data_IF_454965385473
#
_entry.id   IF_454965385473
#
_cell.length_a   1.000
_cell.length_b   1.000
_cell.length_c   1.000
_cell.angle_alpha   90.00
_cell.angle_beta   90.00
_cell.angle_gamma   90.00
#
_symmetry.space_group_name_H-M   'P 1'
#
loop_
_entity.id
_entity.type
_entity.pdbx_description
1 polymer ?
#
# COMPACT_ATOMS: atom_id res chain seq x y z
N UNK A 1 35.47 13.74 -24.93
CA UNK A 1 35.23 13.92 -23.64
C UNK A 1 34.04 15.23 -23.71
N UNK A 2 32.97 15.03 -23.03
CA UNK A 2 31.80 15.78 -23.19
C UNK A 2 31.90 17.06 -22.46
N UNK A 3 31.95 18.29 -22.78
CA UNK A 3 32.44 19.38 -22.03
C UNK A 3 30.89 19.84 -21.43
N UNK A 4 31.04 19.68 -19.90
CA UNK A 4 29.93 19.71 -18.96
C UNK A 4 29.58 21.17 -18.97
N UNK A 5 28.46 21.50 -19.97
CA UNK A 5 28.20 22.89 -19.57
C UNK A 5 27.47 23.52 -18.06
N UNK A 6 28.02 24.35 -17.56
CA UNK A 6 27.79 24.96 -16.45
C UNK A 6 26.57 25.94 -16.92
N UNK A 7 25.14 25.24 -16.10
CA UNK A 7 23.91 25.88 -15.92
C UNK A 7 24.21 27.68 -15.58
N UNK A 8 23.47 28.71 -16.17
CA UNK A 8 23.63 29.45 -15.87
C UNK A 8 22.43 29.98 -14.65
N UNK A 9 22.42 30.80 -13.45
CA UNK A 9 21.57 31.10 -12.39
C UNK A 9 20.15 30.87 -13.03
N UNK A 10 19.51 31.47 -14.05
CA UNK A 10 18.04 31.19 -14.35
C UNK A 10 17.41 30.39 -14.64
N UNK A 11 18.61 29.08 -15.13
CA UNK A 11 18.36 27.63 -15.77
C UNK A 11 18.06 26.86 -14.17
N UNK A 12 19.12 27.10 -13.61
CA UNK A 12 19.60 26.38 -12.13
C UNK A 12 18.05 27.06 -11.09
N UNK A 13 18.03 28.49 -11.43
CA UNK A 13 16.50 28.79 -11.03
C UNK A 13 15.13 27.78 -11.44
N UNK A 14 14.94 27.64 -12.69
CA UNK A 14 14.24 26.96 -13.43
C UNK A 14 13.90 25.56 -13.38
N UNK A 15 15.33 25.16 -13.11
CA UNK A 15 15.59 23.21 -12.37
C UNK A 15 14.45 23.42 -11.12
N UNK A 16 15.21 24.28 -10.18
CA UNK A 16 14.61 24.47 -8.69
C UNK A 16 13.06 24.15 -9.08
N UNK A 17 12.90 25.23 -9.86
CA UNK A 17 11.41 25.72 -9.60
C UNK A 17 10.34 24.43 -10.24
N UNK A 18 10.71 23.68 -11.10
CA UNK A 18 10.25 22.49 -11.37
C UNK A 18 10.41 21.53 -11.00
N UNK A 19 11.53 21.19 -10.23
CA UNK A 19 11.36 20.08 -9.22
C UNK A 19 10.52 20.53 -8.20
N UNK A 20 10.60 21.60 -7.93
CA UNK A 20 9.68 22.22 -6.79
C UNK A 20 7.69 21.68 -6.99
N UNK A 21 7.68 21.86 -8.32
CA UNK A 21 6.44 21.80 -8.29
C UNK A 21 6.07 20.35 -9.02
N UNK A 22 7.18 19.17 -9.32
CA UNK A 22 6.65 18.08 -9.57
C UNK A 22 6.74 17.24 -8.17
N UNK A 23 7.47 17.96 -7.02
CA UNK A 23 7.70 16.87 -5.42
C UNK A 23 5.95 17.47 -4.78
N UNK A 24 5.46 18.82 -5.47
CA UNK A 24 4.22 19.24 -4.85
C UNK A 24 2.96 18.27 -5.29
N UNK A 25 3.24 17.61 -6.38
CA UNK A 25 2.26 16.89 -7.50
C UNK A 25 2.19 15.59 -6.53
N UNK A 26 3.98 14.98 -6.47
CA UNK A 26 3.86 13.72 -6.33
C UNK A 26 3.27 13.35 -4.74
N UNK A 27 3.45 14.55 -3.83
CA UNK A 27 3.32 14.94 -2.48
C UNK A 27 1.40 14.96 -1.71
N UNK A 28 0.85 15.76 -3.28
CA UNK A 28 -0.48 15.45 -3.41
C UNK A 28 -1.14 14.27 -3.75
N UNK A 29 -0.23 13.78 -4.54
CA UNK A 29 -0.70 12.73 -5.17
C UNK A 29 -0.83 11.38 -3.66
N UNK A 30 0.26 11.36 -3.17
CA UNK A 30 0.57 10.78 -1.95
C UNK A 30 -0.41 10.43 -1.20
N UNK A 31 -1.15 11.92 -0.24
CA UNK A 31 -2.08 12.44 0.46
C UNK A 31 -3.07 11.47 -0.04
N UNK A 32 -3.60 11.36 -1.35
CA UNK A 32 -5.17 11.63 -1.95
C UNK A 32 -5.43 9.46 -1.88
N UNK A 33 -3.90 9.02 -2.34
CA UNK A 33 -3.73 7.94 -2.33
C UNK A 33 -4.02 7.12 -0.49
N UNK A 34 -3.31 7.56 0.65
CA UNK A 34 -3.60 7.46 1.74
C UNK A 34 -4.70 7.39 1.93
N UNK A 35 -5.70 8.34 1.67
CA UNK A 35 -7.04 8.58 2.02
C UNK A 35 -8.08 7.60 1.64
N UNK A 36 -8.01 6.83 0.07
CA UNK A 36 -8.35 6.07 -0.19
C UNK A 36 -7.98 4.95 0.01
N UNK A 37 -6.80 4.42 0.16
CA UNK A 37 -6.31 3.44 0.91
C UNK A 37 -7.13 3.06 2.68
N UNK A 38 -6.77 4.03 3.51
CA UNK A 38 -7.64 3.87 4.66
C UNK A 38 -8.88 3.73 4.61
N UNK A 39 -9.57 3.99 3.60
CA UNK A 39 -10.74 3.69 3.05
C UNK A 39 -10.71 2.36 2.47
N UNK A 40 -10.41 1.74 2.08
CA UNK A 40 -10.23 0.01 1.62
C UNK A 40 -9.89 -0.75 2.58
N UNK A 41 -8.90 -0.40 3.92
CA UNK A 41 -8.50 -0.86 5.15
C UNK A 41 -9.53 -0.98 6.15
N UNK A 42 -10.05 0.13 5.79
CA UNK A 42 -11.77 0.55 6.94
C UNK A 42 -12.65 -0.68 6.52
N UNK A 43 -12.57 -0.35 5.61
CA UNK A 43 -13.83 -1.43 4.94
C UNK A 43 -13.26 -3.06 5.08
N UNK A 44 -12.23 -3.49 5.06
CA UNK A 44 -12.06 -4.85 4.50
C UNK A 44 -11.33 -5.34 6.33
N UNK A 45 -11.71 -4.35 7.16
CA UNK A 45 -11.58 -4.89 8.64
C UNK A 45 -12.69 -5.46 9.05
N UNK A 46 -13.96 -5.41 8.49
CA UNK A 46 -15.32 -5.83 8.54
C UNK A 46 -15.27 -7.23 7.82
N UNK A 47 -15.63 -8.38 8.74
CA UNK A 47 -15.93 -9.80 8.23
C UNK A 47 -17.03 -9.90 7.11
N UNK A 48 -17.78 -9.04 7.38
CA UNK A 48 -18.78 -9.32 6.26
C UNK A 48 -18.57 -8.54 4.73
N UNK A 49 -17.44 -7.20 4.88
CA UNK A 49 -16.52 -6.98 3.52
C UNK A 49 -15.99 -7.89 3.00
N UNK A 50 -15.24 -8.86 3.76
CA UNK A 50 -14.28 -9.51 3.52
C UNK A 50 -14.95 -10.86 3.12
N UNK A 51 -16.12 -11.14 3.43
CA UNK A 51 -17.00 -12.19 2.89
C UNK A 51 -17.31 -12.12 1.39
N UNK A 52 -17.80 -10.69 1.16
CA UNK A 52 -18.24 -10.67 0.29
C UNK A 52 -17.38 -10.50 -0.81
N UNK A 53 -15.90 -9.94 -0.37
CA UNK A 53 -14.85 -9.26 -1.07
C UNK A 53 -14.35 -11.47 -1.66
N UNK A 54 -14.23 -11.93 -0.44
CA UNK A 54 -14.02 -13.47 -1.22
C UNK A 54 -14.69 -14.15 -2.04
N UNK A 55 -16.25 -14.32 -1.64
CA UNK A 55 -16.92 -14.72 -2.44
C UNK A 55 -17.19 -14.25 -3.89
N UNK A 56 -16.72 -13.08 -4.25
CA UNK A 56 -16.63 -12.14 -5.62
C UNK A 56 -15.24 -13.03 -6.09
N UNK A 57 -14.47 -13.17 -5.57
CA UNK A 57 -13.09 -13.35 -5.99
C UNK A 57 -13.41 -14.89 -6.29
N UNK A 58 -13.85 -15.75 -5.30
CA UNK A 58 -14.34 -17.01 -5.72
C UNK A 58 -15.43 -17.63 -5.79
N UNK A 59 -16.04 -17.52 -6.68
CA UNK A 59 -17.83 -17.70 -6.48
C UNK A 59 -18.48 -19.44 -6.47
N UNK A 60 -17.20 -19.84 -6.68
CA UNK A 60 -17.33 -21.79 -6.64
C UNK A 60 -17.15 -21.82 -5.44
N UNK A 61 -16.79 -21.53 -4.30
CA UNK A 61 -16.91 -21.61 -2.46
C UNK A 61 -17.96 -20.98 -2.09
N UNK A 62 -19.24 -21.58 -2.55
CA UNK A 62 -20.45 -21.36 -1.59
C UNK A 62 -20.23 -21.67 -0.09
N UNK A 63 -19.50 -22.44 0.50
CA UNK A 63 -19.61 -23.09 1.69
C UNK A 63 -18.77 -22.15 2.85
N UNK A 64 -18.02 -21.05 2.17
CA UNK A 64 -16.94 -20.37 2.94
C UNK A 64 -18.04 -18.88 3.54
N UNK A 65 -17.58 -19.08 5.30
CA UNK A 65 -18.11 -18.10 6.44
C UNK A 65 -17.42 -17.09 6.49
N UNK A 66 -17.41 -16.33 7.37
CA UNK A 66 -16.92 -15.50 8.27
C UNK A 66 -16.07 -15.80 9.25
N UNK A 67 -16.13 -16.69 9.97
CA UNK A 67 -15.05 -17.56 10.44
C UNK A 67 -14.37 -18.17 9.94
N UNK A 68 -14.27 -18.68 8.75
CA UNK A 68 -13.11 -19.07 7.93
C UNK A 68 -12.20 -18.16 8.04
N UNK A 69 -12.35 -16.63 7.69
CA UNK A 69 -11.87 -15.70 7.34
C UNK A 69 -11.12 -14.82 8.39
N UNK A 70 -9.42 -15.08 8.13
CA UNK A 70 -8.71 -14.39 9.35
C UNK A 70 -7.56 -13.32 8.84
N UNK A 71 -7.80 -11.72 9.12
CA UNK A 71 -7.02 -10.73 8.56
C UNK A 71 -5.50 -11.26 8.94
N UNK A 72 -4.92 -11.29 7.79
CA UNK A 72 -3.23 -11.23 8.11
C UNK A 72 -2.39 -9.85 7.98
N UNK A 73 -1.75 -9.29 8.89
CA UNK A 73 -1.51 -8.04 8.93
C UNK A 73 -0.11 -8.61 8.06
N UNK A 74 0.02 -7.88 6.61
CA UNK A 74 1.01 -7.78 5.34
C UNK A 74 2.15 -6.53 6.17
N UNK A 75 3.01 -6.78 7.06
CA UNK A 75 3.95 -6.01 7.34
C UNK A 75 4.83 -5.49 6.85
N UNK A 76 4.94 -4.21 5.75
CA UNK A 76 5.91 -4.26 4.94
C UNK A 76 7.06 -3.93 5.27
N UNK A 77 8.18 -4.50 4.49
CA UNK A 77 9.49 -4.84 4.94
C UNK A 77 10.38 -3.85 4.38
N UNK A 78 9.78 -3.43 3.11
CA UNK A 78 10.65 -2.93 1.77
C UNK A 78 10.79 -1.32 2.30
N UNK A 79 9.41 -1.04 2.76
CA UNK A 79 9.25 0.48 2.69
C UNK A 79 8.96 1.47 3.78
N UNK A 80 9.38 2.74 3.81
CA UNK A 80 9.31 3.39 5.39
C UNK A 80 7.74 4.09 4.68
N UNK A 81 6.83 3.69 4.13
CA UNK A 81 5.56 3.94 4.35
C UNK A 81 4.39 2.78 4.61
N UNK A 82 4.14 2.69 5.55
CA UNK A 82 2.36 2.04 5.36
C UNK A 82 1.95 1.83 4.21
N UNK A 83 1.88 0.83 3.57
CA UNK A 83 1.24 0.21 1.99
C UNK A 83 0.15 -0.29 2.88
N UNK A 84 -1.00 0.13 2.41
CA UNK A 84 -2.53 -0.91 2.92
C UNK A 84 -2.57 -1.70 2.16
N UNK A 85 -1.63 -2.70 1.92
CA UNK A 85 -1.91 -3.41 1.32
C UNK A 85 -3.07 -5.15 2.14
N UNK A 86 -4.23 -5.85 1.51
CA UNK A 86 -4.60 -6.65 2.40
C UNK A 86 -4.26 -7.97 2.37
N UNK A 87 -3.79 -8.52 3.60
CA UNK A 87 -3.88 -10.42 3.37
C UNK A 87 -5.21 -10.80 4.28
N UNK A 88 -5.31 -11.93 3.58
CA UNK A 88 -6.87 -12.92 3.68
C UNK A 88 -6.03 -14.02 4.20
N UNK A 89 -6.24 -14.88 5.53
CA UNK A 89 -5.78 -16.32 5.55
C UNK A 89 -7.24 -17.17 5.26
N UNK A 90 -7.16 -17.93 4.67
CA UNK A 90 -8.49 -18.60 4.15
C UNK A 90 -8.50 -20.24 4.00
N UNK A 91 -8.73 -21.01 5.16
CA UNK A 91 -8.61 -22.08 5.11
C UNK A 91 -7.04 -22.57 4.40
N UNK A 92 -6.18 -22.41 4.86
CA UNK A 92 -4.74 -22.30 4.43
C UNK A 92 -4.42 -22.11 3.13
N UNK A 93 -5.75 -21.00 2.20
CA UNK A 93 -5.04 -20.18 1.08
C UNK A 93 -4.69 -18.71 1.51
N UNK A 94 -3.55 -18.49 1.35
CA UNK A 94 -3.01 -16.69 1.13
C UNK A 94 -4.02 -15.77 0.13
N UNK A 95 -4.62 -15.06 0.62
CA UNK A 95 -4.98 -13.79 -0.61
C UNK A 95 -4.49 -12.61 0.09
N UNK A 96 -3.56 -12.08 -1.08
CA UNK A 96 -2.78 -10.96 -1.11
C UNK A 96 -3.40 -9.79 -2.17
N UNK A 97 -4.19 -8.69 -1.59
CA UNK A 97 -4.89 -7.78 -2.34
C UNK A 97 -3.87 -6.20 -2.62
N UNK A 98 -3.53 -5.96 -3.44
CA UNK A 98 -2.61 -4.63 -3.19
C UNK A 98 -3.82 -3.98 -3.93
N UNK A 99 -3.63 -2.43 -3.38
CA UNK A 99 -4.39 -1.19 -4.28
C UNK A 99 -3.72 -0.55 -4.73
N UNK A 100 -3.55 -0.91 -6.34
CA UNK A 100 -2.89 -0.53 -7.25
C UNK A 100 -2.76 1.17 -7.49
N UNK A 101 -1.86 2.27 -7.22
CA UNK A 101 -1.93 3.31 -7.65
C UNK A 101 -2.04 4.19 -8.47
N UNK A 102 -2.66 4.84 -8.50
CA UNK A 102 -2.92 6.00 -10.29
C UNK A 102 -2.24 5.96 -11.09
N UNK A 103 -0.80 5.11 -10.85
CA UNK A 103 0.26 4.78 -11.77
C UNK A 103 0.30 3.42 -11.85
N UNK A 104 0.34 2.89 -12.96
CA UNK A 104 0.48 1.55 -12.82
C UNK A 104 2.35 1.55 -13.43
N UNK A 105 2.48 0.44 -12.42
CA UNK A 105 3.92 0.01 -12.45
C UNK A 105 4.08 -1.43 -12.44
N UNK A 106 4.81 -2.04 -13.45
CA UNK A 106 5.26 -3.50 -12.85
C UNK A 106 5.59 -4.09 -11.56
N UNK A 107 6.48 -3.16 -11.15
CA UNK A 107 7.48 -3.80 -9.90
C UNK A 107 6.59 -3.73 -8.71
N UNK A 108 4.73 -3.42 -8.89
CA UNK A 108 4.61 -3.92 -7.74
C UNK A 108 4.24 -5.46 -7.64
N UNK A 109 4.82 -6.49 -8.16
CA UNK A 109 4.95 -7.78 -8.56
C UNK A 109 6.05 -8.27 -7.59
N UNK A 110 6.88 -7.12 -7.43
CA UNK A 110 7.81 -7.79 -5.96
C UNK A 110 7.35 -7.60 -4.98
N UNK A 111 6.44 -6.58 -4.29
CA UNK A 111 5.64 -6.12 -3.46
C UNK A 111 4.92 -7.41 -2.92
N UNK A 112 4.55 -7.62 -3.97
CA UNK A 112 3.21 -8.99 -3.70
C UNK A 112 3.86 -10.16 -3.35
N UNK A 113 4.92 -10.47 -3.99
CA UNK A 113 5.96 -11.55 -3.90
C UNK A 113 6.75 -11.77 -2.23
N UNK A 114 7.00 -10.12 -2.00
CA UNK A 114 7.43 -9.89 -0.82
C UNK A 114 6.50 -10.39 0.07
N UNK A 115 5.50 -9.88 0.10
CA UNK A 115 3.99 -10.38 0.96
C UNK A 115 3.64 -12.02 1.34
N UNK A 116 3.70 -12.51 0.27
CA UNK A 116 3.62 -14.06 0.32
C UNK A 116 4.79 -14.25 1.09
N UNK A 117 5.98 -14.26 0.88
CA UNK A 117 7.03 -14.37 1.33
C UNK A 117 7.08 -14.36 2.64
N UNK A 118 7.22 -13.11 3.34
CA UNK A 118 6.69 -13.22 4.83
C UNK A 118 5.46 -13.83 5.43
N UNK A 119 4.26 -13.80 4.76
CA UNK A 119 3.22 -14.29 5.54
C UNK A 119 3.24 -15.65 5.32
N UNK A 120 4.21 -16.46 4.40
CA UNK A 120 4.64 -17.78 4.38
C UNK A 120 5.22 -17.89 5.19
N UNK A 121 6.52 -17.58 5.50
CA UNK A 121 7.56 -17.64 6.81
C UNK A 121 6.56 -17.63 8.19
N UNK A 122 5.96 -16.32 8.40
CA UNK A 122 4.83 -16.33 9.26
C UNK A 122 4.43 -17.46 9.77
N UNK A 123 3.72 -17.69 8.57
CA UNK A 123 2.64 -19.20 8.82
C UNK A 123 3.39 -20.56 8.83
N UNK A 124 4.92 -20.47 8.50
CA UNK A 124 5.59 -21.67 8.86
C UNK A 124 6.41 -22.06 9.97
N UNK A 125 6.66 -20.43 10.70
CA UNK A 125 7.36 -20.39 12.07
C UNK A 125 5.77 -20.57 12.90
N UNK A 126 5.24 -20.19 12.96
CA UNK A 126 3.73 -20.56 14.15
C UNK A 126 2.91 -21.91 13.95
N UNK A 127 3.45 -22.75 12.68
CA UNK A 127 3.49 -24.56 12.98
C UNK A 127 4.59 -24.67 13.13
N UNK A 128 5.89 -24.40 13.70
CA UNK A 128 7.37 -24.88 13.99
C UNK A 128 7.21 -25.70 12.75
N UNK A 129 7.00 -25.34 11.63
CA UNK A 129 7.88 -26.09 10.79
C UNK A 129 9.21 -26.40 10.60
N UNK A 130 9.83 -26.96 10.23
CA UNK A 130 11.02 -27.20 10.19
C UNK A 130 11.82 -27.34 8.81
N UNK A 131 12.02 -26.16 8.12
CA UNK A 131 12.87 -26.20 6.99
C UNK A 131 13.67 -27.03 6.45
N UNK A 132 14.45 -27.35 7.48
CA UNK A 132 15.58 -28.61 7.31
C UNK A 132 15.03 -29.53 7.33
N UNK A 133 13.92 -30.27 7.78
CA UNK A 133 12.99 -31.33 7.72
C UNK A 133 13.07 -32.28 6.30
N UNK A 134 13.33 -33.36 6.20
CA UNK A 134 12.88 -34.02 4.45
C UNK A 134 11.66 -33.83 4.28
N UNK A 135 10.61 -34.12 5.10
CA UNK A 135 9.17 -34.07 4.66
C UNK A 135 8.56 -32.47 3.97
N UNK A 136 7.80 -32.22 3.02
CA UNK A 136 7.39 -31.33 2.53
C UNK A 136 6.84 -30.28 3.48
N UNK A 137 6.99 -28.84 3.81
CA UNK A 137 6.28 -28.22 4.05
C UNK A 137 5.00 -28.01 4.11
N UNK A 138 3.78 -27.87 5.08
CA UNK A 138 2.63 -27.38 4.54
C UNK A 138 2.64 -25.79 4.26
N UNK A 139 2.90 -25.44 3.28
CA UNK A 139 2.93 -23.72 2.83
C UNK A 139 1.63 -23.45 2.25
N UNK A 140 0.97 -22.14 2.73
CA UNK A 140 -0.59 -22.10 2.08
C UNK A 140 -0.34 -21.62 0.69
N UNK A 141 -1.44 -22.13 0.32
CA UNK A 141 -1.45 -21.67 -1.15
C UNK A 141 -1.91 -19.88 -1.48
N UNK A 142 -1.32 -19.24 -2.19
CA UNK A 142 -1.59 -18.12 -2.48
C UNK A 142 -2.35 -17.73 -3.74
N UNK A 143 -2.81 -16.59 -3.81
CA UNK A 143 -3.86 -16.02 -4.60
C UNK A 143 -3.34 -14.32 -4.88
N UNK A 144 -3.01 -13.91 -5.28
CA UNK A 144 -2.37 -12.14 -5.44
C UNK A 144 -3.21 -10.91 -6.63
N UNK A 145 -3.44 -10.88 -6.24
CA UNK A 145 -4.50 -9.48 -7.00
C UNK A 145 -4.17 -7.93 -6.72
N UNK A 146 -3.91 -7.58 -7.86
CA UNK A 146 -4.19 -5.76 -7.72
C UNK A 146 -5.33 -5.29 -8.65
N UNK A 147 -5.84 -4.39 -7.52
CA UNK A 147 -6.46 -3.37 -7.85
C UNK A 147 -6.17 -2.34 -8.43
N UNK A 148 -6.44 -2.28 -9.82
CA UNK A 148 -6.08 -0.83 -10.58
C UNK A 148 -7.14 0.35 -10.50
N UNK A 149 -6.97 1.61 -9.94
CA UNK A 149 -8.14 2.36 -9.97
C UNK A 149 -7.55 3.43 -10.80
N UNK A 150 -6.10 3.74 -11.36
CA UNK A 150 -5.91 4.49 -12.53
C UNK A 150 -6.18 4.53 -13.72
N UNK A 151 -6.14 5.92 -14.34
CA UNK A 151 -6.90 6.22 -15.78
C UNK A 151 -6.06 5.45 -16.91
N UNK A 152 -4.85 5.10 -16.85
CA UNK A 152 -4.69 4.22 -17.81
C UNK A 152 -5.06 3.72 -18.16
N UNK A 153 -5.81 2.71 -19.75
CA UNK A 153 -5.84 1.77 -19.98
C UNK A 153 -5.08 0.30 -19.67
N UNK A 154 -5.16 -0.35 -18.71
CA UNK A 154 -4.39 -1.36 -19.27
C UNK A 154 -5.20 -3.12 -19.37
N UNK A 155 -4.32 -3.79 -20.66
CA UNK A 155 -4.76 -4.90 -21.48
C UNK A 155 -4.69 -6.22 -20.70
N UNK A 156 -3.70 -5.86 -19.79
CA UNK A 156 -3.28 -7.11 -19.53
C UNK A 156 -3.98 -7.53 -17.85
N UNK A 157 -4.70 -8.82 -18.10
CA UNK A 157 -5.37 -9.25 -16.76
C UNK A 157 -4.77 -10.02 -15.87
N UNK A 158 -3.21 -10.68 -16.04
CA UNK A 158 -2.49 -11.41 -15.22
C UNK A 158 -1.18 -10.58 -15.31
N UNK A 159 -0.22 -9.97 -14.13
CA UNK A 159 0.93 -9.47 -14.72
C UNK A 159 1.91 -11.08 -13.91
N UNK A 160 2.70 -11.16 -14.47
CA UNK A 160 3.68 -12.33 -14.48
C UNK A 160 5.44 -11.92 -14.08
N UNK A 161 5.88 -12.02 -13.10
CA UNK A 161 7.21 -11.99 -12.49
C UNK A 161 8.01 -12.06 -13.50
N UNK A 162 7.91 -13.51 -13.92
CA UNK A 162 8.96 -13.85 -15.19
C UNK A 162 9.15 -13.64 -16.37
N UNK A 163 7.42 -12.78 -16.76
CA UNK A 163 7.05 -12.44 -18.46
C UNK A 163 7.94 -11.04 -17.90
N UNK A 164 7.74 -10.20 -17.75
CA UNK A 164 8.17 -9.02 -17.44
C UNK A 164 9.81 -8.82 -17.11
N UNK A 165 9.90 -9.29 -16.63
CA UNK A 165 12.13 -9.17 -15.62
C UNK A 165 12.96 -10.21 -16.59
N UNK A 166 12.15 -11.24 -17.25
CA UNK A 166 12.78 -12.45 -17.65
C UNK A 166 12.25 -12.82 -18.76
N UNK A 167 11.66 -12.10 -19.72
CA UNK A 167 11.09 -12.18 -21.02
C UNK A 167 10.58 -14.25 -21.44
N UNK A 168 9.74 -14.32 -20.23
CA UNK A 168 9.03 -15.92 -19.96
C UNK A 168 9.78 -16.98 -20.27
N UNK A 169 11.13 -17.19 -19.20
CA UNK A 169 12.35 -18.16 -19.33
C UNK A 169 11.98 -18.92 -17.72
N UNK A 170 11.26 -20.28 -18.49
CA UNK A 170 11.06 -21.33 -18.02
C UNK A 170 11.88 -21.69 -16.64
N UNK A 171 13.36 -21.09 -16.79
CA UNK A 171 14.37 -21.60 -16.03
C UNK A 171 14.57 -20.46 -14.68
N UNK A 172 13.68 -19.03 -14.74
CA UNK A 172 13.85 -18.14 -13.83
C UNK A 172 12.41 -18.42 -12.84
N UNK A 173 12.31 -17.43 -11.76
CA UNK A 173 11.36 -17.63 -10.91
C UNK A 173 10.03 -16.96 -11.61
N UNK A 174 8.58 -17.51 -11.32
CA UNK A 174 7.38 -17.29 -11.38
C UNK A 174 6.65 -16.41 -10.38
N UNK A 175 6.24 -15.83 -10.28
CA UNK A 175 4.94 -15.27 -9.36
C UNK A 175 4.40 -14.68 -10.15
N UNK A 176 2.43 -14.68 -10.24
CA UNK A 176 2.28 -14.30 -10.46
C UNK A 176 0.81 -13.27 -10.04
N UNK A 177 0.11 -12.33 -10.68
CA UNK A 177 -0.82 -11.48 -9.71
C UNK A 177 -2.28 -11.66 -10.64
N UNK A 178 -3.36 -11.30 -10.06
CA UNK A 178 -4.58 -11.23 -11.42
C UNK A 178 -4.94 -9.65 -11.23
N UNK A 179 -5.03 -8.72 -12.16
CA UNK A 179 -5.45 -7.30 -12.22
C UNK A 179 -6.59 -7.24 -12.40
N UNK A 180 -7.07 -6.72 -11.47
CA UNK A 180 -8.68 -5.94 -11.64
C UNK A 180 -8.88 -4.61 -12.08
N UNK A 181 -9.17 -4.49 -13.14
CA UNK A 181 -9.39 -3.27 -13.63
C UNK A 181 -10.41 -2.61 -14.48
N UNK A 182 -10.67 -1.26 -14.86
CA UNK A 182 -11.37 -0.87 -15.99
C UNK A 182 -12.86 -1.16 -15.76
N UNK A 183 -13.43 -2.28 -16.28
CA UNK A 183 -15.00 -2.55 -16.65
C UNK A 183 -15.08 -3.86 -15.41
N UNK A 184 -14.57 -4.26 -14.72
CA UNK A 184 -14.44 -5.40 -13.54
C UNK A 184 -15.91 -5.27 -13.11
N UNK A 185 -16.37 -6.25 -13.59
CA UNK A 185 -17.99 -6.57 -13.23
C UNK A 185 -18.12 -7.21 -11.61
N UNK A 186 -17.25 -7.03 -10.73
CA UNK A 186 -17.47 -7.65 -9.29
C UNK A 186 -18.79 -6.93 -8.32
N UNK A 187 -18.77 -7.09 -7.69
CA UNK A 187 -19.69 -6.66 -6.51
C UNK A 187 -19.20 -5.16 -5.61
N UNK A 188 -18.09 -5.55 -4.82
CA UNK A 188 -17.86 -4.95 -3.95
C UNK A 188 -16.24 -4.42 -3.87
N UNK A 189 -15.59 -5.03 -4.90
CA UNK A 189 -14.29 -4.47 -5.84
C UNK A 189 -14.46 -3.47 -6.49
N UNK A 190 -16.07 -3.31 -7.61
CA UNK A 190 -16.12 -2.14 -8.16
C UNK A 190 -17.10 -1.66 -8.05
N UNK A 191 -17.71 -1.30 -6.67
CA UNK A 191 -18.19 -0.40 -5.96
C UNK A 191 -16.77 0.65 -5.14
N UNK A 192 -15.71 -0.14 -4.39
CA UNK A 192 -14.47 0.52 -4.51
C UNK A 192 -13.94 0.98 -5.03
N UNK A 193 -13.55 0.50 -6.56
CA UNK A 193 -13.18 1.40 -7.68
C UNK A 193 -14.33 2.47 -8.07
N UNK A 194 -15.27 2.89 -7.99
CA UNK A 194 -16.74 3.42 -7.97
C UNK A 194 -16.28 4.53 -7.24
N UNK A 195 -16.27 4.53 -6.00
CA UNK A 195 -15.56 5.65 -4.54
C UNK A 195 -14.61 6.20 -5.20
N UNK A 196 -13.71 5.29 -5.85
CA UNK A 196 -12.32 5.90 -6.10
C UNK A 196 -12.08 7.33 -7.27
N UNK A 197 -13.03 6.57 -8.52
CA UNK A 197 -13.76 7.66 -9.45
C UNK A 197 -14.23 9.07 -8.58
N UNK A 198 -15.02 8.55 -8.18
CA UNK A 198 -16.17 9.90 -7.39
C UNK A 198 -15.25 10.84 -6.49
N UNK A 199 -14.49 10.13 -5.80
CA UNK A 199 -12.69 10.93 -5.19
C UNK A 199 -11.71 11.60 -5.72
N UNK A 200 -11.65 11.15 -7.13
CA UNK A 200 -10.77 11.85 -8.31
C UNK A 200 -11.06 12.96 -8.62
N UNK A 201 -13.11 12.67 -8.83
CA UNK A 201 -13.41 13.97 -9.13
C UNK A 201 -13.95 15.16 -8.32
N UNK A 202 -14.06 14.82 -7.11
CA UNK A 202 -14.67 15.79 -6.26
C UNK A 202 -13.17 16.45 -5.21
N UNK A 203 -12.33 15.52 -4.36
CA UNK A 203 -11.81 15.99 -3.91
C UNK A 203 -10.55 16.30 -4.21
N UNK A 204 -9.58 15.31 -5.19
CA UNK A 204 -8.74 15.65 -5.80
C UNK A 204 -8.31 17.14 -6.31
N UNK A 205 -9.63 17.91 -6.57
CA UNK A 205 -9.63 19.20 -7.47
C UNK A 205 -9.18 19.71 -6.43
N UNK A 206 -9.28 20.00 -5.26
CA UNK A 206 -9.85 20.77 -3.74
C UNK A 206 -8.57 21.11 -3.29
N UNK A 207 -8.67 22.65 -3.12
CA UNK A 207 -7.22 23.07 -2.44
C UNK A 207 -7.39 23.47 -1.19
N UNK A 208 -8.19 24.11 -0.87
CA UNK A 208 -8.67 24.49 0.55
C UNK A 208 -8.76 23.72 1.61
N UNK A 209 -8.82 23.90 3.00
CA UNK A 209 -9.40 22.43 3.99
C UNK A 209 -10.81 22.57 4.25
N UNK A 210 -11.29 23.84 4.34
CA UNK A 210 -12.98 23.82 4.03
C UNK A 210 -13.42 23.11 2.99
N UNK A 211 -13.22 23.67 1.60
CA UNK A 211 -13.48 23.13 0.56
C UNK A 211 -13.16 21.34 0.63
N UNK A 212 -12.32 20.62 1.19
CA UNK A 212 -11.98 19.53 1.46
C UNK A 212 -13.03 19.08 2.26
N UNK A 213 -13.64 19.66 3.49
CA UNK A 213 -14.21 18.36 4.27
C UNK A 213 -15.58 18.68 3.05
N UNK A 214 -16.21 19.68 2.39
CA UNK A 214 -17.55 19.34 1.75
C UNK A 214 -17.30 18.36 0.73
N UNK A 215 -15.95 18.27 -0.14
CA UNK A 215 -15.43 17.32 -0.99
C UNK A 215 -16.19 16.24 -0.35
N UNK A 216 -15.21 15.94 0.45
CA UNK A 216 -15.43 14.67 0.85
C UNK A 216 -16.78 14.08 1.59
N UNK A 217 -17.56 15.14 1.76
CA UNK A 217 -19.25 14.72 2.49
C UNK A 217 -19.70 14.50 0.91
N UNK A 218 -19.51 15.26 -0.51
CA UNK A 218 -20.11 15.11 -1.21
C UNK A 218 -19.67 13.82 -1.98
N UNK A 219 -18.60 13.74 -1.85
CA UNK A 219 -18.07 11.96 -2.33
C UNK A 219 -18.63 11.19 -1.74
N UNK A 220 -18.81 10.78 -0.14
CA UNK A 220 -20.11 9.90 0.60
C UNK A 220 -21.06 10.18 -0.33
N UNK A 221 -21.27 11.32 -0.39
CA UNK A 221 -23.10 11.43 -0.47
C UNK A 221 -23.38 10.50 -2.49
N UNK A 222 -22.96 11.03 -2.91
CA UNK A 222 -22.46 10.79 -4.28
C UNK A 222 -22.54 8.80 -4.88
N UNK A 223 -21.39 8.68 -3.56
CA UNK A 223 -21.60 6.65 -3.27
C UNK A 223 -23.04 6.39 -3.37
N UNK A 224 -23.45 6.94 -1.97
CA UNK A 224 -24.63 6.68 -1.61
C UNK A 224 -25.54 6.62 -2.44
N UNK A 225 -25.89 7.45 -3.49
CA UNK A 225 -26.57 8.09 -4.53
C UNK A 225 -26.62 6.58 -5.35
N UNK A 226 -25.18 6.69 -5.89
CA UNK A 226 -24.87 5.46 -7.16
C UNK A 226 -24.62 4.32 -6.75
N UNK A 227 -24.97 4.01 -5.49
CA UNK A 227 -24.73 2.55 -4.90
C UNK A 227 -23.02 1.76 -4.73
N UNK A 228 -22.41 2.86 -4.77
CA UNK A 228 -20.82 2.48 -4.62
C UNK A 228 -20.53 2.47 -2.93
N UNK A 229 -20.07 1.14 -2.10
CA UNK A 229 -20.11 1.23 -0.91
C UNK A 229 -21.25 1.76 -0.08
N UNK A 230 -22.63 1.98 -1.06
CA UNK A 230 -23.72 2.59 -0.25
C UNK A 230 -24.01 2.17 1.17
N UNK A 231 -24.05 1.05 1.72
CA UNK A 231 -25.05 0.24 2.56
C UNK A 231 -23.37 0.94 3.87
N UNK A 232 -22.27 0.39 3.79
CA UNK A 232 -21.19 0.81 4.19
C UNK A 232 -20.91 2.35 4.51
N UNK A 233 -21.55 3.33 4.08
CA UNK A 233 -21.33 4.42 3.68
C UNK A 233 -22.52 5.37 4.66
N UNK A 234 -22.97 4.75 4.87
CA UNK A 234 -24.50 4.82 5.58
C UNK A 234 -24.20 4.15 6.74
N UNK A 235 -24.09 3.43 7.17
CA UNK A 235 -23.77 2.75 8.42
C UNK A 235 -22.78 3.04 9.10
N UNK A 236 -21.15 3.77 8.85
CA UNK A 236 -19.70 4.00 9.17
C UNK A 236 -19.97 5.57 8.82
N UNK A 237 -20.77 6.31 8.47
CA UNK A 237 -20.71 7.43 8.10
C UNK A 237 -19.74 8.56 8.90
N UNK A 238 -19.85 9.14 9.99
CA UNK A 238 -18.81 9.56 10.72
C UNK A 238 -17.29 9.44 10.62
N UNK A 239 -17.44 7.96 10.81
CA UNK A 239 -16.24 7.63 11.04
C UNK A 239 -15.07 7.61 9.53
N UNK A 240 -15.77 6.92 8.63
CA UNK A 240 -15.37 7.14 7.43
C UNK A 240 -14.71 8.73 7.10
N UNK A 241 -15.85 9.35 7.55
CA UNK A 241 -15.55 10.84 7.24
C UNK A 241 -13.99 11.78 8.24
N UNK A 242 -14.33 11.22 9.12
CA UNK A 242 -12.73 11.40 9.83
C UNK A 242 -11.72 10.50 9.64
N UNK A 243 -11.92 9.79 9.18
CA UNK A 243 -10.15 9.13 8.51
C UNK A 243 -10.20 9.72 6.94
N UNK A 244 -11.22 10.04 6.30
CA UNK A 244 -10.26 10.66 5.55
C UNK A 244 -10.18 12.01 5.27
N UNK A 245 -10.92 13.18 5.96
CA UNK A 245 -10.24 14.28 6.40
C UNK A 245 -9.20 14.25 7.33
N UNK A 246 -8.68 13.33 7.91
CA UNK A 246 -7.31 12.89 8.79
C UNK A 246 -6.13 13.00 7.74
N UNK A 247 -6.36 11.94 6.94
CA UNK A 247 -5.34 11.69 5.88
C UNK A 247 -5.25 13.06 4.77
N UNK A 248 -5.96 13.35 4.75
CA UNK A 248 -5.97 15.25 4.14
C UNK A 248 -5.54 15.80 4.89
N UNK A 249 -5.20 16.19 6.14
CA UNK A 249 -4.74 17.08 6.95
C UNK A 249 -3.35 17.49 6.43
N UNK A 250 -2.52 18.57 6.26
CA UNK A 250 -1.66 18.93 6.33
C UNK A 250 -0.48 18.57 7.64
N UNK A 251 -1.28 18.50 8.76
CA UNK A 251 -0.94 18.74 9.94
C UNK A 251 -0.43 16.60 10.48
N UNK A 252 -0.91 15.72 9.73
CA UNK A 252 -1.04 14.44 9.64
C UNK A 252 0.02 14.30 8.57
N UNK A 253 0.45 14.67 7.58
CA UNK A 253 1.72 14.99 6.56
C UNK A 253 2.43 15.17 7.30
N UNK A 254 3.02 16.04 8.38
CA UNK A 254 4.05 17.25 8.80
C UNK A 254 4.47 16.30 10.05
N UNK A 255 3.62 15.67 10.89
CA UNK A 255 3.46 14.82 11.93
C UNK A 255 4.04 13.55 11.96
N UNK A 256 3.32 12.33 10.83
CA UNK A 256 4.14 11.16 10.00
C UNK A 256 5.76 11.59 9.39
N UNK A 257 6.13 13.04 8.40
CA UNK A 257 7.22 13.20 8.34
C UNK A 257 8.03 13.49 9.27
N UNK A 258 7.66 14.64 10.45
CA UNK A 258 8.95 14.37 11.43
C UNK A 258 8.85 13.11 12.14
N UNK A 259 7.84 12.22 12.32
CA UNK A 259 8.36 11.24 13.19
C UNK A 259 9.12 10.48 12.59
N UNK A 260 9.25 10.08 10.75
CA UNK A 260 10.01 9.05 9.95
C UNK A 260 11.44 10.19 10.37
N UNK A 261 11.31 11.37 10.30
CA UNK A 261 12.93 11.87 10.42
C UNK A 261 13.67 12.10 11.24
N UNK A 262 12.47 11.57 12.84
CA UNK A 262 13.15 12.03 13.84
C UNK A 262 13.84 9.96 14.47
N UNK A 263 13.43 8.73 13.67
CA UNK A 263 13.42 8.11 14.28
C UNK A 263 14.69 8.14 13.38
N UNK A 264 14.63 8.06 12.04
CA UNK A 264 16.34 8.36 10.97
C UNK A 264 17.42 9.14 11.69
N UNK A 265 17.04 9.45 12.46
CA UNK A 265 18.04 10.93 13.26
C UNK A 265 18.37 9.67 14.78
N UNK A 266 17.62 9.19 15.48
CA UNK A 266 17.95 8.38 16.75
C UNK A 266 19.08 7.58 15.81
N UNK A 267 18.50 6.71 14.91
CA UNK A 267 19.17 5.74 14.28
C UNK A 267 20.63 6.26 14.36
N UNK A 268 21.29 6.93 13.58
CA UNK A 268 22.07 7.71 13.46
C UNK A 268 22.97 8.30 14.37
N UNK A 269 22.13 8.74 15.81
CA UNK A 269 22.46 8.81 16.96
C UNK A 269 23.30 7.79 17.40
N UNK A 270 22.25 6.35 17.70
CA UNK A 270 22.43 4.88 18.13
C UNK A 270 23.61 4.30 17.67
N UNK A 271 23.89 4.37 16.65
CA UNK A 271 25.20 4.02 15.22
C UNK A 271 26.23 4.69 15.77
N UNK A 272 26.28 5.70 15.85
CA UNK A 272 27.82 6.91 16.30
C UNK A 272 27.91 6.56 17.72
N UNK A 273 27.04 6.37 18.59
CA UNK A 273 26.95 5.86 20.16
C UNK A 273 27.78 4.14 19.89
N UNK A 274 28.14 3.17 18.64
CA UNK A 274 28.62 2.00 18.77
C UNK A 274 27.32 0.75 19.29
N UNK A 275 25.81 1.12 19.59
CA UNK A 275 25.13 0.11 19.85
C UNK A 275 24.63 -0.24 19.00
N UNK A 276 24.43 -1.78 19.43
CA UNK A 276 24.54 -3.01 18.43
C UNK A 276 22.91 -2.69 17.49
N UNK A 277 22.82 -3.44 16.43
CA UNK A 277 21.72 -3.15 15.50
C UNK A 277 20.27 -3.64 16.24
N UNK A 278 20.85 -4.61 16.84
CA UNK A 278 19.17 -5.47 18.04
C UNK A 278 18.79 -4.60 18.92
N UNK A 279 19.77 -3.78 19.69
CA UNK A 279 19.67 -3.01 20.80
C UNK A 279 18.91 -1.66 20.19
N UNK A 280 19.36 -1.33 19.13
CA UNK A 280 18.64 0.25 18.13
C UNK A 280 16.98 -0.38 18.02
N UNK A 281 17.15 -1.77 17.75
CA UNK A 281 15.90 -2.46 17.36
C UNK A 281 14.47 -2.38 18.26
N UNK A 282 15.03 -3.24 19.36
CA UNK A 282 14.66 -3.34 20.74
C UNK A 282 14.14 -1.37 21.41
N UNK A 283 15.03 -0.39 21.02
CA UNK A 283 15.08 0.82 21.42
C UNK A 283 13.49 1.39 20.70
N UNK A 284 13.58 1.02 19.60
CA UNK A 284 13.01 2.02 18.24
C UNK A 284 11.45 1.25 18.49
N UNK A 285 11.35 0.09 18.40
CA UNK A 285 10.04 -0.72 19.32
C UNK A 285 9.50 -0.68 20.46
N UNK A 286 10.25 0.01 21.65
CA UNK A 286 9.47 0.64 22.79
C UNK A 286 9.14 1.42 22.36
N UNK A 287 9.88 2.87 21.78
CA UNK A 287 10.18 4.40 22.13
C UNK A 287 8.70 4.68 20.77
N UNK A 288 8.75 4.33 19.71
CA UNK A 288 7.93 4.68 18.59
C UNK A 288 6.99 4.03 18.25
N UNK A 289 6.78 2.95 19.67
CA UNK A 289 5.60 1.98 19.49
C UNK A 289 5.41 1.28 17.88
N UNK A 290 6.80 1.05 17.50
CA UNK A 290 6.72 -0.51 15.85
C UNK A 290 6.31 -1.85 16.27
N UNK A 291 6.49 -2.12 15.15
CA UNK A 291 6.04 -3.41 14.82
C UNK A 291 7.85 -4.12 14.98
N UNK A 292 8.35 -5.45 14.92
CA UNK A 292 9.48 -6.14 14.89
C UNK A 292 10.09 -5.61 13.56
N UNK A 293 9.46 -6.13 12.54
CA UNK A 293 9.68 -5.75 11.15
C UNK A 293 9.99 -4.17 10.63
N UNK A 294 8.86 -3.74 10.58
CA UNK A 294 8.61 -2.05 10.75
C UNK A 294 9.97 -1.32 11.59
N UNK A 295 10.55 -1.74 12.37
CA UNK A 295 11.70 -1.38 13.27
C UNK A 295 13.09 -1.83 12.34
N UNK A 296 12.99 -2.96 12.23
CA UNK A 296 13.73 -3.14 10.79
C UNK A 296 14.05 -2.88 9.95
N UNK A 297 13.19 -2.34 9.30
CA UNK A 297 12.94 -1.65 7.75
C UNK A 297 13.65 -0.33 8.11
N UNK A 298 13.70 0.70 9.28
CA UNK A 298 14.49 1.66 9.74
C UNK A 298 15.86 1.47 9.79
N UNK A 299 16.22 0.46 9.74
CA UNK A 299 17.42 -0.55 10.11
C UNK A 299 18.74 -0.34 8.82
N UNK A 300 17.55 -1.37 8.04
CA UNK A 300 18.17 -1.67 6.72
C UNK A 300 17.75 -0.38 5.57
N UNK A 301 17.49 1.02 5.85
CA UNK A 301 17.02 2.02 5.10
C UNK A 301 18.33 2.97 5.07
N UNK A 302 19.85 2.31 4.36
CA UNK A 302 21.18 3.34 4.58
C UNK A 302 20.71 5.16 4.06
N UNK A 303 19.70 5.39 3.55
CA UNK A 303 19.62 6.49 3.23
C UNK A 303 19.73 7.89 4.01
N UNK A 304 20.68 8.47 3.59
CA UNK A 304 21.26 9.25 4.39
C UNK A 304 20.19 10.40 5.11
N UNK A 305 19.70 10.65 6.33
CA UNK A 305 18.96 11.45 6.67
C UNK A 305 19.27 13.30 6.21
N UNK A 306 20.41 13.32 5.74
CA UNK A 306 20.67 14.98 5.07
C UNK A 306 20.62 14.38 3.49
N UNK A 307 20.49 13.18 2.71
CA UNK A 307 19.62 13.45 1.37
C UNK A 307 18.62 13.43 0.92
N UNK A 308 18.64 15.06 1.02
CA UNK A 308 17.02 14.90 0.25
C UNK A 308 17.10 14.95 -1.02
N UNK A 309 17.53 13.86 -1.61
CA UNK A 309 17.12 13.31 -2.88
C UNK A 309 15.98 12.67 -2.67
N UNK A 310 15.06 12.56 -3.20
CA UNK A 310 13.84 11.46 -3.02
C UNK A 310 14.29 10.46 -3.73
N UNK A 311 14.09 8.86 -3.27
CA UNK A 311 14.73 7.98 -4.19
C UNK A 311 13.05 8.28 -4.78
N UNK A 312 14.12 7.71 -6.07
CA UNK A 312 12.78 7.83 -7.57
C UNK A 312 12.48 6.04 -7.45
N UNK A 313 10.96 6.35 -6.91
CA UNK A 313 10.39 5.12 -7.12
C UNK A 313 8.66 5.60 -7.39
#
# INVERSE_FOLDING_TARGET
MAEERELTYEELMAERDAYKAENDVLKKDRVNRQAKNSVFLNLFTRKEYQLRLYKELFPQDATITEEDLELVTLDNILTIHPYNDLGLLVRGKLIILAEAQSTWSVNIIFRLADYYYDSAMSYLVMRKADLYATPKVDNPDVEAFVIYTGKKMIKKDVLSLNQEFFGGNPDKPEFTARILHGDYKGEIIAEYMGFCRIWDQTVVPVKSPEEKREAVALTIDLCIQKGYLAKYFEEHRAEVEKIMLTMLSPEYVRITSERTQKIKEDISILRFAEMSEEKIKELLIRRYDLTPTYAQNFLDDDSDPNDSTPAAI
#
